data_IF_333093433089
#
_entry.id   IF_333093433089
#
_cell.length_a   1.000
_cell.length_b   1.000
_cell.length_c   1.000
_cell.angle_alpha   90.00
_cell.angle_beta   90.00
_cell.angle_gamma   90.00
#
_symmetry.space_group_name_H-M   'P 1'
#
loop_
_entity.id
_entity.type
_entity.pdbx_description
1 polymer ?
#
# COMPACT_ATOMS: atom_id res chain seq x y z
N UNK A 1 9.95 -1.67 5.20
CA UNK A 1 10.71 -1.18 7.08
C UNK A 1 11.17 -2.58 7.37
N UNK A 2 10.27 -4.08 7.99
CA UNK A 2 10.74 -4.90 8.79
C UNK A 2 11.70 -5.88 8.17
N UNK A 3 11.79 -6.03 7.06
CA UNK A 3 12.97 -6.59 6.45
C UNK A 3 14.32 -5.59 6.77
N UNK A 4 14.28 -4.52 6.64
CA UNK A 4 15.80 -3.63 6.85
C UNK A 4 15.63 -3.91 8.54
N UNK A 5 14.98 -4.29 9.61
CA UNK A 5 15.18 -4.85 10.59
C UNK A 5 15.67 -5.74 11.14
N UNK A 6 14.79 -6.96 10.93
CA UNK A 6 14.93 -8.33 11.01
C UNK A 6 15.73 -9.19 9.59
N UNK A 7 16.04 -8.68 8.76
CA UNK A 7 16.63 -9.74 7.86
C UNK A 7 16.56 -10.53 7.30
N UNK A 8 15.90 -11.71 7.96
CA UNK A 8 15.59 -12.92 7.44
C UNK A 8 14.26 -12.99 7.83
N UNK A 9 13.44 -14.16 6.76
CA UNK A 9 11.96 -14.49 6.92
C UNK A 9 11.61 -14.96 8.10
N UNK A 10 12.53 -15.99 8.42
CA UNK A 10 12.39 -16.88 10.00
C UNK A 10 12.22 -16.05 10.94
N UNK A 11 13.15 -15.06 11.39
CA UNK A 11 13.26 -13.90 12.10
C UNK A 11 11.96 -13.16 12.16
N UNK A 12 11.61 -12.75 11.43
CA UNK A 12 10.32 -12.10 10.97
C UNK A 12 9.04 -12.96 11.75
N UNK A 13 8.57 -14.35 11.06
CA UNK A 13 7.71 -14.52 12.13
C UNK A 13 7.76 -15.24 13.17
N UNK A 14 9.14 -14.97 13.89
CA UNK A 14 9.28 -14.94 15.20
C UNK A 14 9.12 -14.03 16.07
N UNK A 15 9.67 -12.79 15.58
CA UNK A 15 9.76 -11.58 16.18
C UNK A 15 8.52 -10.31 15.90
N UNK A 16 7.97 -10.65 14.59
CA UNK A 16 6.98 -9.90 14.26
C UNK A 16 5.25 -10.42 14.29
N UNK A 17 4.56 -10.09 14.90
CA UNK A 17 3.02 -10.04 14.77
C UNK A 17 2.36 -9.00 13.62
N UNK A 18 1.83 -9.77 12.63
CA UNK A 18 0.90 -9.13 12.14
C UNK A 18 -0.42 -9.28 11.85
N UNK A 19 -0.79 -7.98 12.31
CA UNK A 19 -2.57 -8.27 12.25
C UNK A 19 -3.19 -7.18 11.20
N UNK A 20 -3.89 -7.96 10.60
CA UNK A 20 -5.00 -7.08 9.97
C UNK A 20 -6.56 -6.66 10.53
N UNK A 21 -6.94 -5.85 11.05
CA UNK A 21 -7.51 -5.15 11.87
C UNK A 21 -9.77 -5.04 11.65
N UNK A 22 -9.00 -5.89 10.24
CA UNK A 22 -10.80 -5.03 8.99
C UNK A 22 -11.46 -6.65 9.67
N UNK A 23 -10.80 -7.55 9.45
CA UNK A 23 -11.54 -9.05 9.91
C UNK A 23 -12.33 -9.33 11.96
N UNK A 24 -12.50 -8.34 11.66
CA UNK A 24 -13.58 -7.85 13.52
C UNK A 24 -12.57 -8.58 14.42
N UNK A 25 -11.86 -7.79 14.54
CA UNK A 25 -10.63 -8.49 15.89
C UNK A 25 -11.15 -7.80 16.68
N UNK A 26 -11.54 -8.02 17.93
CA UNK A 26 -12.53 -7.87 18.75
C UNK A 26 -11.05 -7.37 20.09
N UNK A 27 -11.90 -6.71 21.39
CA UNK A 27 -11.51 -6.79 22.80
C UNK A 27 -10.55 -8.08 23.26
N UNK A 28 -11.24 -9.26 22.48
CA UNK A 28 -10.79 -10.50 22.87
C UNK A 28 -9.06 -10.83 22.66
N UNK A 29 -9.40 -10.62 21.38
CA UNK A 29 -7.84 -10.64 20.44
C UNK A 29 -6.71 -10.08 21.19
N UNK A 30 -6.84 -8.59 21.03
CA UNK A 30 -6.40 -7.74 22.35
C UNK A 30 -5.44 -8.56 23.27
N UNK A 31 -6.44 -8.81 24.39
CA UNK A 31 -6.39 -8.99 25.47
C UNK A 31 -5.75 -10.82 25.73
N UNK A 32 -5.78 -11.75 24.35
CA UNK A 32 -5.06 -13.11 24.88
C UNK A 32 -4.40 -12.88 23.83
N UNK A 33 -4.31 -12.95 22.73
CA UNK A 33 -3.30 -13.52 21.52
C UNK A 33 -2.20 -12.18 21.51
N UNK A 34 -2.64 -10.98 21.42
CA UNK A 34 -1.35 -9.36 21.50
C UNK A 34 -0.79 -9.48 22.86
N UNK A 35 -1.33 -9.60 23.74
CA UNK A 35 -0.65 -9.74 24.94
C UNK A 35 0.00 -10.74 25.33
N UNK A 36 0.33 -11.76 24.95
CA UNK A 36 0.49 -13.10 25.33
C UNK A 36 1.82 -12.71 23.97
N UNK A 37 1.96 -12.44 23.31
CA UNK A 37 3.19 -12.07 22.36
C UNK A 37 3.80 -11.35 22.99
N UNK A 38 2.97 -10.03 23.16
CA UNK A 38 3.94 -9.18 24.09
C UNK A 38 4.58 -9.51 24.78
N UNK A 39 4.31 -10.13 25.71
CA UNK A 39 4.63 -10.76 27.35
C UNK A 39 5.56 -11.82 27.23
N UNK A 40 5.78 -12.88 26.10
CA UNK A 40 6.37 -13.66 25.83
C UNK A 40 8.00 -13.11 25.71
N UNK A 41 8.98 -13.72 26.66
CA UNK A 41 10.38 -13.13 26.70
C UNK A 41 11.36 -13.13 24.82
N UNK A 42 12.02 -12.54 25.05
CA UNK A 42 12.62 -12.49 23.79
C UNK A 42 14.44 -13.28 23.91
N UNK A 43 14.47 -14.27 23.60
CA UNK A 43 16.01 -14.86 23.35
C UNK A 43 17.04 -14.11 22.94
N UNK A 44 17.46 -12.94 23.41
CA UNK A 44 18.99 -12.30 22.86
C UNK A 44 19.83 -12.71 22.04
N UNK A 45 19.70 -13.82 22.02
CA UNK A 45 20.80 -14.74 21.14
C UNK A 45 20.73 -14.49 19.25
N UNK A 46 20.21 -13.50 18.67
CA UNK A 46 20.05 -13.08 17.26
C UNK A 46 20.46 -11.57 17.51
N UNK A 47 21.01 -10.83 18.42
CA UNK A 47 20.94 -9.06 18.12
C UNK A 47 19.57 -8.02 18.38
N UNK A 48 18.36 -8.76 18.35
CA UNK A 48 17.20 -8.63 18.10
C UNK A 48 17.13 -8.44 19.66
N UNK A 49 16.37 -6.60 19.98
CA UNK A 49 16.13 -6.07 21.54
C UNK A 49 14.75 -6.02 21.48
N UNK A 50 13.66 -6.19 20.67
CA UNK A 50 12.71 -5.73 20.78
C UNK A 50 11.94 -7.18 19.71
N UNK A 51 10.16 -6.75 19.76
CA UNK A 51 8.98 -7.12 18.81
C UNK A 51 8.60 -6.31 18.60
N UNK A 52 8.02 -6.61 16.97
CA UNK A 52 7.45 -5.92 16.35
C UNK A 52 5.80 -6.28 16.50
N UNK A 53 4.90 -5.38 16.60
CA UNK A 53 3.46 -5.62 16.54
C UNK A 53 2.85 -4.07 15.81
N UNK A 54 2.42 -4.83 14.30
CA UNK A 54 2.10 -5.01 13.15
C UNK A 54 0.17 -4.65 13.23
N UNK A 55 -0.72 -3.25 13.25
CA UNK A 55 -1.50 -3.06 13.20
C UNK A 55 -2.31 -2.91 11.53
N UNK A 56 -2.45 -3.63 10.84
CA UNK A 56 -2.83 -3.10 9.38
C UNK A 56 -4.48 -2.07 9.76
N UNK A 57 -4.62 -1.65 9.20
CA UNK A 57 -6.44 -1.01 9.05
C UNK A 57 -6.79 -0.85 10.60
N UNK A 58 -6.17 -0.09 11.24
CA UNK A 58 -6.10 0.11 12.54
C UNK A 58 -7.37 0.80 13.37
N UNK A 59 -8.28 2.02 12.04
CA UNK A 59 -9.40 2.50 12.27
C UNK A 59 -10.30 1.36 12.50
N UNK A 60 -10.34 0.20 12.48
CA UNK A 60 -11.42 -0.50 12.32
C UNK A 60 -11.82 -1.29 13.70
N UNK A 61 -10.43 -0.70 14.50
CA UNK A 61 -10.50 -1.54 15.77
C UNK A 61 -11.86 -0.87 16.37
N UNK A 62 -12.41 -1.39 17.34
CA UNK A 62 -13.43 -1.34 18.19
C UNK A 62 -12.27 0.00 19.48
N UNK A 63 -13.91 1.06 19.75
CA UNK A 63 -13.39 2.00 20.98
C UNK A 63 -12.65 0.80 21.91
N UNK A 64 -13.41 -0.13 22.71
CA UNK A 64 -12.88 -0.75 23.54
C UNK A 64 -11.69 -1.66 23.35
N UNK A 65 -11.58 -2.25 22.12
CA UNK A 65 -10.13 -2.61 21.73
C UNK A 65 -9.16 -1.91 22.13
N UNK A 66 -9.21 -0.44 21.34
CA UNK A 66 -8.34 0.65 21.50
C UNK A 66 -8.18 1.13 23.10
N UNK A 67 -9.09 1.07 23.91
CA UNK A 67 -8.89 1.28 25.02
C UNK A 67 -7.94 0.04 25.79
N UNK A 68 -8.32 -0.89 25.32
CA UNK A 68 -7.50 -2.33 25.80
C UNK A 68 -5.95 -1.91 25.30
N UNK A 69 -5.99 -1.58 24.17
CA UNK A 69 -4.41 -1.59 23.23
C UNK A 69 -3.88 -0.86 23.98
N UNK A 70 -4.16 0.03 23.97
CA UNK A 70 -3.64 1.52 25.28
C UNK A 70 -2.95 0.93 26.28
N UNK A 71 -3.32 0.25 27.63
CA UNK A 71 -2.89 -0.55 28.23
C UNK A 71 -1.82 -1.43 27.75
N UNK A 72 -1.94 -2.31 26.84
CA UNK A 72 -0.55 -3.08 26.09
C UNK A 72 0.52 -2.31 25.76
N UNK A 73 0.56 -1.44 25.18
CA UNK A 73 1.30 0.08 25.04
C UNK A 73 2.26 0.44 25.71
N UNK A 74 1.68 0.41 26.66
CA UNK A 74 1.93 1.10 28.21
C UNK A 74 2.89 0.46 28.83
N UNK A 75 2.17 -0.86 29.04
CA UNK A 75 2.96 -2.37 29.94
C UNK A 75 4.23 -3.01 28.96
N UNK A 76 4.08 -2.67 27.50
CA UNK A 76 5.02 -3.59 26.74
C UNK A 76 5.99 -2.76 25.98
N UNK A 77 6.17 -1.40 26.20
CA UNK A 77 6.97 -0.25 25.19
C UNK A 77 8.08 -1.14 25.27
N UNK A 78 8.82 -1.20 26.37
CA UNK A 78 9.90 -1.49 26.61
C UNK A 78 10.87 -2.87 25.67
N UNK A 79 9.78 -3.67 25.29
CA UNK A 79 10.53 -4.61 24.56
C UNK A 79 9.60 -5.08 22.85
N UNK A 80 8.36 -4.24 22.86
CA UNK A 80 7.41 -4.34 22.50
C UNK A 80 7.24 -3.19 21.36
N UNK A 81 7.66 -2.79 20.42
CA UNK A 81 7.18 -1.30 19.09
C UNK A 81 5.89 -2.05 18.60
N UNK A 82 5.06 -1.12 18.54
CA UNK A 82 3.44 -0.73 18.09
C UNK A 82 3.61 -0.18 16.55
N UNK A 83 3.26 -0.84 15.96
CA UNK A 83 3.33 -0.16 14.36
C UNK A 83 1.67 -0.10 14.24
N UNK A 84 0.93 1.26 13.57
CA UNK A 84 -0.47 1.33 13.35
C UNK A 84 -0.23 1.46 11.97
N UNK A 85 -0.59 0.94 10.76
CA UNK A 85 -0.87 1.20 9.60
C UNK A 85 -2.58 1.83 9.25
N UNK A 86 -2.91 2.60 9.00
CA UNK A 86 -4.06 3.58 8.93
C UNK A 86 -4.39 4.50 8.26
N UNK A 87 -5.49 4.54 7.44
CA UNK A 87 -5.98 5.62 5.93
C UNK A 87 -6.32 7.22 7.15
N UNK A 88 -7.47 6.95 8.00
CA UNK A 88 -7.55 8.35 8.98
C UNK A 88 -7.34 8.01 10.41
N UNK A 89 -6.42 9.12 10.40
CA UNK A 89 -6.07 9.18 11.91
C UNK A 89 -7.13 9.53 12.90
N UNK A 90 -8.84 9.83 12.73
CA UNK A 90 -9.62 10.33 13.46
C UNK A 90 -10.71 9.75 14.24
N UNK A 91 -10.22 8.01 13.79
CA UNK A 91 -10.85 7.47 14.11
C UNK A 91 -10.12 6.52 15.57
N UNK A 92 -8.79 6.79 15.48
CA UNK A 92 -8.08 6.36 16.71
C UNK A 92 -8.04 7.81 17.71
N UNK A 93 -8.21 6.63 19.20
CA UNK A 93 -8.31 7.69 20.86
C UNK A 93 -7.20 8.09 20.52
N UNK A 94 -7.30 9.48 20.90
CA UNK A 94 -6.19 10.78 21.56
C UNK A 94 -5.30 10.17 22.58
N UNK A 95 -5.61 9.71 23.62
CA UNK A 95 -4.71 8.85 24.04
C UNK A 95 -3.80 7.86 23.60
N UNK A 96 -3.82 7.19 22.10
CA UNK A 96 -3.40 6.34 21.81
C UNK A 96 -1.82 7.22 21.13
N UNK A 97 -2.87 8.09 20.28
CA UNK A 97 -1.81 8.79 19.18
C UNK A 97 -0.93 9.58 20.33
N UNK A 98 -1.00 10.21 21.33
CA UNK A 98 0.18 10.52 22.34
C UNK A 98 1.49 9.77 22.69
N UNK A 99 0.60 8.57 22.46
CA UNK A 99 2.41 7.51 22.35
C UNK A 99 3.14 6.64 21.52
N UNK A 100 2.46 7.52 20.39
CA UNK A 100 3.10 6.90 19.00
C UNK A 100 3.48 8.15 18.36
N UNK A 101 4.22 7.73 17.06
CA UNK A 101 5.49 8.92 16.04
C UNK A 101 4.65 9.12 15.29
N UNK A 102 3.93 9.85 14.66
CA UNK A 102 3.08 10.08 12.95
C UNK A 102 4.04 9.96 12.34
N UNK A 103 3.57 9.41 11.43
CA UNK A 103 4.35 9.35 10.02
C UNK A 103 3.71 9.44 9.19
N UNK A 104 3.80 10.47 7.73
CA UNK A 104 2.86 10.60 7.00
C UNK A 104 3.48 10.11 5.72
N UNK A 105 2.66 9.54 4.78
CA UNK A 105 3.26 8.98 3.84
C UNK A 105 2.00 9.61 3.09
N UNK A 106 2.71 10.06 1.82
CA UNK A 106 2.29 10.57 0.72
C UNK A 106 1.39 9.63 -0.10
N UNK A 107 0.27 9.38 -0.85
CA UNK A 107 0.43 8.32 -1.47
C UNK A 107 0.24 8.71 -2.63
N UNK A 108 0.59 10.14 -3.46
CA UNK A 108 0.55 10.53 -4.83
C UNK A 108 1.48 9.93 -5.55
N UNK A 109 2.21 8.79 -5.49
CA UNK A 109 3.36 8.50 -6.20
C UNK A 109 2.77 7.02 -6.99
N UNK A 110 2.15 6.40 -6.14
CA UNK A 110 1.53 4.56 -6.45
C UNK A 110 0.27 4.75 -7.64
N UNK A 111 -0.24 5.33 -7.63
CA UNK A 111 -1.69 5.87 -8.18
C UNK A 111 -1.06 6.03 -9.86
N UNK A 112 -0.19 6.81 -10.01
CA UNK A 112 0.98 6.82 -11.44
C UNK A 112 1.78 5.51 -11.61
N UNK A 113 2.47 5.12 -10.73
CA UNK A 113 3.36 4.09 -11.24
C UNK A 113 2.92 2.74 -11.67
N UNK A 114 1.60 2.26 -11.00
CA UNK A 114 0.39 1.23 -11.03
C UNK A 114 0.09 1.54 -12.70
N UNK A 115 -0.15 2.17 -12.96
CA UNK A 115 -1.22 2.75 -14.03
C UNK A 115 0.00 2.62 -15.31
N UNK A 116 1.54 3.58 -15.32
CA UNK A 116 2.69 3.69 -16.12
C UNK A 116 3.20 2.19 -16.12
N UNK A 117 3.31 1.08 -15.49
CA UNK A 117 3.82 -0.42 -15.18
C UNK A 117 2.66 -1.11 -15.64
N UNK A 118 1.51 -1.11 -15.41
CA UNK A 118 0.66 -2.00 -16.56
C UNK A 118 0.87 -1.61 -17.53
N UNK A 119 0.97 -0.48 -18.01
CA UNK A 119 0.58 0.16 -19.58
C UNK A 119 2.08 0.12 -20.11
N UNK A 120 3.68 -0.09 -19.78
CA UNK A 120 4.29 -0.41 -20.24
C UNK A 120 4.64 -1.77 -20.41
N UNK A 121 3.79 -2.98 -19.60
CA UNK A 121 4.07 -4.06 -19.37
C UNK A 121 3.13 -4.37 -20.54
N UNK A 122 2.38 -3.89 -21.14
CA UNK A 122 1.63 -4.81 -21.83
C UNK A 122 2.26 -4.35 -23.59
N UNK A 123 3.21 -3.48 -23.72
CA UNK A 123 3.55 -2.75 -24.41
C UNK A 123 2.24 -2.07 -25.68
N UNK A 124 1.28 -2.45 -25.46
CA UNK A 124 0.14 -1.61 -26.18
C UNK A 124 0.54 0.15 -26.63
N UNK A 125 0.77 0.46 -25.71
CA UNK A 125 1.05 2.16 -26.20
C UNK A 125 1.86 2.51 -27.28
N UNK A 126 3.13 1.89 -27.40
CA UNK A 126 4.06 1.66 -28.02
C UNK A 126 4.07 1.86 -29.70
N UNK A 127 2.84 0.36 -29.78
CA UNK A 127 2.77 -0.57 -30.87
C UNK A 127 1.66 -0.06 -31.72
N UNK A 128 0.90 0.83 -30.88
CA UNK A 128 -0.62 1.67 -31.21
C UNK A 128 -0.08 2.82 -31.51
N UNK A 129 1.27 3.57 -31.23
CA UNK A 129 1.36 4.76 -31.53
C UNK A 129 2.82 4.85 -32.81
N UNK A 130 3.49 3.59 -33.07
CA UNK A 130 3.84 3.60 -34.04
C UNK A 130 2.58 3.17 -35.15
N UNK A 131 1.86 2.49 -34.63
CA UNK A 131 0.91 2.07 -35.91
C UNK A 131 0.19 3.54 -36.76
N UNK A 132 -0.43 4.63 -35.64
CA UNK A 132 -0.93 5.43 -35.81
C UNK A 132 0.04 6.59 -36.61
N UNK A 133 1.23 6.37 -36.47
CA UNK A 133 2.52 7.89 -37.29
C UNK A 133 2.88 6.76 -38.44
N UNK A 134 2.90 5.62 -38.60
CA UNK A 134 3.04 5.18 -39.83
C UNK A 134 1.29 5.28 -40.79
N UNK A 135 0.57 5.27 -40.39
CA UNK A 135 -0.86 5.46 -40.79
C UNK A 135 -1.01 6.54 -41.18
N UNK A 136 -0.61 7.90 -40.43
CA UNK A 136 -0.68 9.35 -40.74
C UNK A 136 0.59 9.54 -42.04
N UNK A 137 1.61 9.03 -41.79
CA UNK A 137 2.48 8.90 -42.87
C UNK A 137 2.31 9.03 -43.71
N UNK A 138 1.49 7.89 -44.17
CA UNK A 138 1.31 6.75 -45.64
C UNK A 138 -0.19 7.72 -46.08
N UNK A 139 -1.35 8.43 -45.22
CA UNK A 139 -2.12 9.02 -45.64
C UNK A 139 -2.29 10.27 -46.11
N UNK A 140 -1.44 11.35 -45.42
CA UNK A 140 -0.82 12.33 -45.88
C UNK A 140 0.13 12.94 -46.87
N UNK A 141 0.35 11.50 -47.10
CA UNK A 141 1.08 11.76 -48.97
C UNK A 141 0.50 11.52 -49.79
N UNK A 142 -0.85 10.67 -49.86
CA UNK A 142 -1.30 9.97 -50.57
C UNK A 142 -2.70 10.79 -51.29
N UNK A 143 -3.84 11.62 -50.55
CA UNK A 143 -4.75 12.29 -51.08
C UNK A 143 -5.83 13.31 -49.88
N UNK A 144 -6.43 13.80 -50.43
CA UNK A 144 -7.54 14.80 -49.24
C UNK A 144 -8.54 14.35 -48.78
N UNK A 145 -8.40 12.66 -47.95
CA UNK A 145 -9.52 11.83 -47.92
C UNK A 145 -9.12 12.10 -46.18
N UNK A 146 -9.41 13.42 -45.71
CA UNK A 146 -9.28 13.97 -44.35
C UNK A 146 -10.29 12.68 -43.21
N UNK A 147 -11.87 12.79 -44.16
CA UNK A 147 -12.76 12.09 -43.29
C UNK A 147 -12.98 10.53 -43.49
N UNK A 148 -12.17 10.02 -44.31
CA UNK A 148 -12.06 8.38 -44.23
C UNK A 148 -10.93 8.49 -43.30
N UNK A 149 -10.04 8.90 -43.08
CA UNK A 149 -9.15 8.64 -42.29
C UNK A 149 -9.28 8.71 -40.93
N UNK A 150 -9.94 9.73 -40.68
CA UNK A 150 -10.77 9.96 -39.44
C UNK A 150 -12.00 8.86 -39.00
N UNK A 151 -12.60 8.93 -39.89
CA UNK A 151 -13.66 7.29 -39.59
C UNK A 151 -13.20 5.88 -39.13
N UNK A 152 -11.88 5.76 -40.10
CA UNK A 152 -10.76 4.18 -39.76
C UNK A 152 -10.21 4.41 -38.75
N UNK A 153 -10.48 5.26 -38.56
CA UNK A 153 -9.26 6.08 -36.76
C UNK A 153 -10.35 5.52 -35.51
N UNK A 154 -11.16 6.10 -35.67
CA UNK A 154 -12.58 6.18 -35.00
C UNK A 154 -12.96 4.77 -34.88
N UNK A 155 -13.19 4.23 -35.52
CA UNK A 155 -13.75 2.72 -35.66
C UNK A 155 -12.40 1.83 -34.95
N UNK A 156 -11.28 2.20 -35.31
CA UNK A 156 -10.39 1.50 -34.29
C UNK A 156 -9.87 1.84 -32.84
N UNK A 157 -10.88 2.81 -32.34
CA UNK A 157 -10.88 3.51 -31.11
C UNK A 157 -9.63 3.88 -30.82
N UNK A 158 -9.08 4.83 -31.81
CA UNK A 158 -8.41 6.10 -31.22
C UNK A 158 -9.24 7.35 -31.22
N UNK A 159 -8.58 8.15 -29.87
CA UNK A 159 -8.90 9.51 -29.70
C UNK A 159 -8.10 10.45 -30.13
N UNK A 160 -9.30 12.02 -29.98
CA UNK A 160 -8.39 13.31 -30.60
C UNK A 160 -7.03 13.27 -29.60
N UNK A 161 -7.15 12.96 -28.59
CA UNK A 161 -5.89 13.17 -27.84
C UNK A 161 -4.33 12.21 -28.38
N UNK A 162 -4.78 10.66 -28.92
CA UNK A 162 -3.81 10.09 -29.39
C UNK A 162 -3.10 10.93 -30.51
N UNK A 163 -4.08 11.09 -31.22
CA UNK A 163 -3.88 11.80 -32.45
C UNK A 163 -2.73 13.37 -32.57
N UNK A 164 -3.28 14.20 -31.34
CA UNK A 164 -2.29 15.82 -30.80
C UNK A 164 -0.88 14.77 -29.64
N UNK A 165 -0.52 13.57 -29.54
CA UNK A 165 0.71 13.20 -29.04
C UNK A 165 1.26 12.51 -29.75
N UNK A 166 1.46 12.21 -31.00
CA UNK A 166 1.36 11.50 -32.40
C UNK A 166 2.45 12.34 -33.19
#
# INVERSE_FOLDING_TARGET
>A
FLYLIYKDIETINKYVMCVNCAHGKGIKFIRDELKFFAKTNINHMHGYFFKSIVLLNAEKLTIDAQSALRRCIEKFSAHTRFFFVLENKSTILKPILSRLCEIYVNDVSLKKDLYSIKIDQYKCSSLRLNYLKKYLETTFKKDNKYIDAVEHLYEKGYSCIDLVNS
#
